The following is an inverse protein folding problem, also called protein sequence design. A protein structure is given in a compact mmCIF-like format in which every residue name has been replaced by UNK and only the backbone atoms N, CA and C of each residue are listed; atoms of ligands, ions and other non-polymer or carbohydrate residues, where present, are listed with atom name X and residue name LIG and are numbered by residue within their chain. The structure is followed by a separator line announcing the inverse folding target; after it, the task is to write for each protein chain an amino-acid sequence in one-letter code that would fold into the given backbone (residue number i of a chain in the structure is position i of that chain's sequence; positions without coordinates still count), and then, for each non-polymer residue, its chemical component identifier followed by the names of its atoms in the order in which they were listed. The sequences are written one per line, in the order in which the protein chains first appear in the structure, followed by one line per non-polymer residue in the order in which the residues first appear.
data_IF_686910196004
#
_entry.id   IF_686910196004
#
_cell.length_a   1.000
_cell.length_b   1.000
_cell.length_c   1.000
_cell.angle_alpha   90.00
_cell.angle_beta   90.00
_cell.angle_gamma   90.00
#
_symmetry.space_group_name_H-M   'P 1'
#
loop_
_entity.id
_entity.type
_entity.pdbx_description
1 polymer ?
#
# COMPACT_ATOMS: atom_id res chain seq x y z
N UNK A 1 -12.71 31.18 48.03
CA UNK A 1 -13.31 30.22 46.87
C UNK A 1 -12.44 30.32 45.65
N UNK A 2 -11.54 28.98 46.07
CA UNK A 2 -10.19 29.10 44.45
C UNK A 2 -11.30 27.72 43.48
N UNK A 3 -10.75 28.79 42.38
CA UNK A 3 -11.51 28.31 40.88
C UNK A 3 -9.96 27.49 40.13
N UNK A 4 -10.89 26.28 40.11
CA UNK A 4 -9.88 24.99 39.60
C UNK A 4 -10.30 25.29 38.08
N UNK A 5 -8.92 25.89 37.48
CA UNK A 5 -8.73 26.06 36.14
C UNK A 5 -8.89 24.42 35.26
N UNK A 6 -10.18 24.52 34.65
CA UNK A 6 -10.41 22.93 33.52
C UNK A 6 -9.14 22.65 32.78
N UNK A 7 -8.17 22.04 32.61
CA UNK A 7 -7.26 21.30 31.99
C UNK A 7 -8.19 20.80 30.51
N UNK A 8 -7.26 21.57 29.38
CA UNK A 8 -7.77 21.04 27.90
C UNK A 8 -7.69 19.58 28.14
N UNK A 9 -7.32 18.71 28.88
CA UNK A 9 -7.20 17.23 29.04
C UNK A 9 -8.47 16.75 29.40
N UNK A 10 -9.11 17.70 30.29
CA UNK A 10 -10.23 17.13 30.92
C UNK A 10 -11.68 17.70 30.07
N UNK A 11 -11.32 18.63 29.45
CA UNK A 11 -12.46 19.18 28.15
C UNK A 11 -12.18 17.96 27.28
N UNK A 12 -11.13 17.44 26.52
CA UNK A 12 -11.34 16.61 25.98
C UNK A 12 -11.70 15.27 26.08
N UNK A 13 -11.33 14.96 27.28
CA UNK A 13 -12.48 13.97 28.37
C UNK A 13 -13.66 13.64 27.90
N UNK A 14 -13.97 15.25 28.58
CA UNK A 14 -15.60 15.51 28.72
C UNK A 14 -16.63 15.09 27.38
N UNK A 15 -15.68 15.79 26.24
CA UNK A 15 -15.97 15.86 24.76
C UNK A 15 -15.35 13.99 24.13
N UNK A 16 -14.87 13.22 24.82
CA UNK A 16 -15.12 12.09 24.18
C UNK A 16 -16.28 11.01 24.71
N UNK A 17 -17.23 11.29 25.62
CA UNK A 17 -17.99 10.68 26.42
C UNK A 17 -19.63 11.20 26.21
N UNK A 18 -19.65 11.73 24.79
CA UNK A 18 -20.84 12.59 24.52
C UNK A 18 -21.60 12.17 23.07
N UNK A 19 -21.36 11.37 22.96
CA UNK A 19 -22.09 10.56 21.42
C UNK A 19 -22.37 9.20 21.53
N UNK A 20 -22.96 8.73 22.50
CA UNK A 20 -23.72 7.24 22.86
C UNK A 20 -24.95 7.82 23.20
N UNK A 21 -25.98 8.31 22.64
CA UNK A 21 -27.40 9.08 23.24
C UNK A 21 -28.60 9.97 22.09
N UNK A 22 -27.84 9.50 20.96
CA UNK A 22 -29.22 9.98 20.53
C UNK A 22 -29.85 9.28 18.98
N UNK A 23 -29.33 7.97 19.24
CA UNK A 23 -29.52 7.15 18.09
C UNK A 23 -30.64 5.08 18.25
N UNK A 24 -31.00 5.69 19.67
CA UNK A 24 -31.79 4.41 19.87
C UNK A 24 -32.71 4.41 19.64
N UNK A 25 -33.59 4.48 18.24
CA UNK A 25 -34.77 4.12 17.76
C UNK A 25 -34.70 3.31 16.38
N UNK A 26 -34.14 2.55 15.98
CA UNK A 26 -33.98 2.68 14.46
C UNK A 26 -33.71 0.68 14.46
N UNK A 27 -32.29 0.26 15.19
CA UNK A 27 -32.22 -0.99 15.30
C UNK A 27 -32.52 -1.89 16.44
N UNK A 28 -33.80 -2.48 16.61
CA UNK A 28 -34.07 -3.89 17.00
C UNK A 28 -33.35 -4.67 16.19
N UNK A 29 -32.77 -5.88 16.83
CA UNK A 29 -32.54 -7.30 16.10
C UNK A 29 -33.30 -7.45 15.17
N UNK A 30 -33.27 -7.02 13.78
CA UNK A 30 -34.09 -7.35 12.72
C UNK A 30 -34.14 -8.98 12.71
N UNK A 31 -34.72 -9.48 13.14
CA UNK A 31 -34.56 -10.97 12.67
C UNK A 31 -34.46 -11.47 11.27
N UNK A 32 -33.31 -11.83 10.95
CA UNK A 32 -33.45 -12.08 9.57
C UNK A 32 -34.54 -12.72 8.72
N UNK A 33 -34.44 -11.87 7.75
CA UNK A 33 -35.59 -12.54 6.57
C UNK A 33 -34.12 -12.75 5.79
N UNK A 34 -34.68 -14.44 4.98
CA UNK A 34 -33.16 -14.36 4.31
C UNK A 34 -33.29 -13.87 3.19
N UNK A 35 -32.27 -13.10 3.29
CA UNK A 35 -31.43 -12.40 2.08
C UNK A 35 -31.29 -13.20 0.81
N UNK A 36 -31.94 -12.58 -0.38
CA UNK A 36 -31.27 -13.46 -1.79
C UNK A 36 -29.58 -13.18 -1.81
N UNK A 37 -28.94 -14.45 -1.98
CA UNK A 37 -27.73 -14.24 -2.26
C UNK A 37 -26.94 -13.34 -3.24
N UNK A 38 -26.51 -12.90 -2.69
CA UNK A 38 -26.13 -11.55 -3.65
C UNK A 38 -25.20 -12.14 -5.14
N UNK A 39 -25.43 -11.97 -5.86
CA UNK A 39 -24.38 -12.77 -7.20
C UNK A 39 -22.94 -12.85 -6.74
N UNK A 40 -22.31 -13.16 -6.41
CA UNK A 40 -21.06 -13.25 -6.23
C UNK A 40 -20.50 -12.41 -7.37
N UNK A 41 -19.96 -11.76 -6.84
CA UNK A 41 -19.31 -10.89 -8.31
C UNK A 41 -17.52 -11.18 -8.52
N UNK A 42 -18.14 -11.91 -9.54
CA UNK A 42 -16.91 -12.76 -10.38
C UNK A 42 -15.95 -11.89 -10.32
N UNK A 43 -14.81 -11.96 -9.85
CA UNK A 43 -13.78 -11.33 -9.75
C UNK A 43 -13.08 -11.06 -10.72
N UNK A 44 -12.73 -10.31 -11.38
CA UNK A 44 -12.32 -9.78 -12.77
C UNK A 44 -10.95 -10.92 -12.50
N UNK A 45 -10.51 -10.48 -13.77
CA UNK A 45 -8.84 -11.28 -13.62
C UNK A 45 -8.10 -10.22 -13.38
N UNK A 46 -7.35 -10.27 -12.83
CA UNK A 46 -5.90 -9.05 -11.96
C UNK A 46 -5.60 -9.28 -13.49
N UNK A 47 -5.56 -7.76 -13.92
CA UNK A 47 -4.38 -7.52 -14.59
C UNK A 47 -2.98 -7.37 -14.42
N UNK A 48 -1.72 -7.98 -15.17
CA UNK A 48 -0.54 -7.97 -14.90
C UNK A 48 -0.11 -6.67 -14.17
N UNK A 49 0.56 -6.91 -13.23
CA UNK A 49 0.94 -5.44 -12.25
C UNK A 49 2.34 -5.18 -13.06
N UNK A 50 2.59 -4.47 -13.31
CA UNK A 50 3.84 -3.47 -13.41
C UNK A 50 4.47 -3.12 -12.45
N UNK A 51 6.09 -3.54 -12.28
CA UNK A 51 6.98 -3.44 -10.90
C UNK A 51 8.11 -2.84 -11.43
N UNK A 52 8.44 -1.36 -11.10
CA UNK A 52 9.88 -0.69 -11.55
C UNK A 52 11.00 -1.11 -10.97
N UNK A 53 11.72 -1.96 -11.15
CA UNK A 53 13.06 -2.49 -10.47
C UNK A 53 14.08 -0.91 -11.14
N UNK A 54 14.27 -0.20 -10.17
CA UNK A 54 15.98 0.12 -10.37
C UNK A 54 17.41 -0.60 -10.39
N UNK A 55 17.81 -0.30 -11.04
CA UNK A 55 19.84 -0.96 -10.85
C UNK A 55 20.64 -0.25 -11.37
N UNK A 56 21.59 -0.85 -11.66
CA UNK A 56 22.92 0.31 -11.62
C UNK A 56 23.79 -0.77 -12.74
N UNK A 57 24.27 0.15 -13.40
CA UNK A 57 25.66 -0.67 -14.60
C UNK A 57 25.30 -1.32 -15.71
N UNK A 58 24.13 -0.99 -16.08
CA UNK A 58 22.91 -1.25 -16.96
C UNK A 58 21.54 -2.22 -16.77
N UNK A 59 21.05 -2.87 -17.52
CA UNK A 59 20.00 -3.76 -17.74
C UNK A 59 20.12 -4.90 -17.79
N UNK A 60 21.30 -5.34 -18.64
CA UNK A 60 21.65 -6.79 -19.12
C UNK A 60 21.60 -7.81 -18.30
N UNK A 61 22.11 -7.69 -16.85
CA UNK A 61 22.25 -8.40 -15.55
C UNK A 61 21.02 -8.52 -14.68
N UNK A 62 19.99 -7.67 -14.89
CA UNK A 62 18.93 -7.93 -14.19
C UNK A 62 17.97 -8.30 -15.09
N UNK A 63 17.82 -8.12 -16.10
CA UNK A 63 17.27 -8.89 -17.09
C UNK A 63 17.93 -10.28 -17.13
N UNK A 64 18.94 -11.07 -17.33
CA UNK A 64 18.99 -12.61 -16.97
C UNK A 64 18.63 -12.85 -15.62
N UNK A 65 18.72 -12.25 -14.87
CA UNK A 65 18.07 -13.04 -13.23
C UNK A 65 16.46 -12.99 -13.43
N UNK A 66 15.80 -11.86 -14.08
CA UNK A 66 14.40 -12.15 -14.20
C UNK A 66 14.23 -13.02 -15.19
N UNK A 67 14.60 -13.33 -16.13
CA UNK A 67 14.68 -14.55 -16.98
C UNK A 67 15.11 -15.80 -16.67
N UNK A 68 15.59 -16.32 -15.49
CA UNK A 68 15.83 -17.53 -14.62
C UNK A 68 15.01 -17.08 -13.64
N UNK A 69 14.32 -16.20 -13.43
CA UNK A 69 13.08 -16.28 -12.59
C UNK A 69 11.75 -17.06 -13.28
N UNK A 70 11.77 -15.98 -13.79
CA UNK A 70 10.74 -16.44 -14.76
C UNK A 70 10.83 -18.03 -15.43
N UNK A 71 11.99 -18.36 -15.76
CA UNK A 71 11.98 -20.06 -16.03
C UNK A 71 11.85 -20.92 -14.80
N UNK A 72 11.59 -20.38 -13.61
CA UNK A 72 11.51 -21.31 -12.58
C UNK A 72 10.22 -21.44 -11.66
N UNK A 73 9.73 -19.35 -12.37
CA UNK A 73 8.10 -19.53 -11.95
C UNK A 73 7.37 -19.36 -13.16
N UNK A 74 7.45 -19.86 -14.12
CA UNK A 74 6.23 -19.32 -15.19
C UNK A 74 5.00 -18.59 -15.19
N UNK A 75 4.25 -19.17 -13.86
CA UNK A 75 3.04 -18.47 -13.42
C UNK A 75 3.11 -17.02 -13.12
N UNK A 76 4.61 -16.38 -13.54
CA UNK A 76 4.99 -15.19 -13.13
C UNK A 76 4.31 -14.42 -14.26
N UNK A 77 4.35 -15.19 -15.61
CA UNK A 77 4.45 -14.35 -16.64
C UNK A 77 3.23 -13.44 -17.00
N UNK A 78 2.09 -14.25 -16.18
CA UNK A 78 0.74 -13.70 -16.41
C UNK A 78 0.41 -12.63 -15.25
N UNK A 79 0.91 -12.50 -14.39
CA UNK A 79 0.97 -12.01 -12.98
C UNK A 79 1.65 -10.50 -13.41
N UNK A 80 2.81 -10.65 -13.25
CA UNK A 80 3.88 -9.78 -13.39
C UNK A 80 4.79 -9.29 -14.63
N UNK A 81 4.63 -7.88 -14.89
CA UNK A 81 6.13 -7.35 -15.99
C UNK A 81 6.97 -6.34 -15.23
N UNK A 82 7.85 -6.85 -15.39
CA UNK A 82 9.55 -6.20 -14.75
C UNK A 82 9.52 -4.78 -15.34
N UNK A 83 9.57 -3.60 -15.01
CA UNK A 83 10.35 -2.79 -16.00
C UNK A 83 12.06 -2.18 -15.19
N UNK A 84 12.84 -2.11 -15.64
CA UNK A 84 14.13 -1.83 -15.46
C UNK A 84 14.56 -0.53 -16.03
N UNK A 85 14.86 -0.23 -14.75
CA UNK A 85 15.16 1.66 -15.20
C UNK A 85 16.35 1.73 -14.61
N UNK A 86 17.54 2.15 -15.22
CA UNK A 86 19.31 2.36 -14.89
C UNK A 86 19.48 3.48 -14.44
N UNK A 87 19.56 3.68 -12.61
CA UNK A 87 19.44 4.44 -11.91
C UNK A 87 20.75 5.33 -11.54
N UNK A 88 21.54 4.70 -12.20
CA UNK A 88 23.02 5.34 -12.17
C UNK A 88 24.40 4.10 -13.29
N UNK A 89 25.67 4.53 -12.49
CA UNK A 89 26.60 3.59 -12.69
C UNK A 89 27.11 2.88 -11.96
N UNK A 90 26.69 2.60 -10.47
CA UNK A 90 26.85 2.46 -8.99
C UNK A 90 25.43 2.30 -8.21
N UNK A 91 25.53 1.55 -6.79
CA UNK A 91 24.78 1.85 -6.19
C UNK A 91 24.42 2.97 -4.97
N UNK A 92 25.63 3.96 -5.74
CA UNK A 92 25.44 4.71 -4.60
C UNK A 92 24.91 6.16 -4.97
N UNK A 93 24.79 6.23 -6.66
CA UNK A 93 23.52 6.47 -7.51
C UNK A 93 22.09 6.37 -7.64
N UNK A 94 22.02 5.04 -7.34
CA UNK A 94 20.99 4.17 -7.31
C UNK A 94 20.41 4.78 -5.52
N UNK A 95 20.78 4.69 -4.87
CA UNK A 95 20.76 4.97 -3.15
C UNK A 95 20.32 6.57 -3.50
N UNK A 96 21.07 7.58 -3.97
CA UNK A 96 20.36 8.74 -4.17
C UNK A 96 19.17 9.10 -4.59
N UNK A 97 19.15 8.35 -5.77
CA UNK A 97 17.81 8.18 -6.50
C UNK A 97 16.50 8.05 -5.45
N UNK A 98 16.65 6.71 -4.49
CA UNK A 98 15.88 6.19 -3.84
C UNK A 98 15.15 6.92 -2.87
N UNK A 99 16.50 7.97 -2.34
CA UNK A 99 16.30 9.12 -1.32
C UNK A 99 15.60 10.25 -1.48
N UNK A 100 15.60 10.67 -2.71
CA UNK A 100 14.89 11.88 -3.78
C UNK A 100 13.38 11.21 -3.55
N UNK A 101 13.58 10.11 -4.48
CA UNK A 101 11.79 9.85 -4.26
C UNK A 101 11.31 9.69 -3.13
N UNK A 102 11.62 9.14 -1.83
CA UNK A 102 11.36 9.12 -0.75
C UNK A 102 10.88 10.44 -0.39
N UNK A 103 11.69 10.95 -0.38
CA UNK A 103 11.93 12.69 0.27
C UNK A 103 10.65 13.40 -0.38
N UNK A 104 10.47 13.53 -2.16
CA UNK A 104 9.58 13.99 -2.45
C UNK A 104 8.09 13.12 -2.52
N UNK A 105 7.85 12.39 -2.07
CA UNK A 105 7.06 11.54 -1.99
C UNK A 105 6.41 10.44 -3.19
N UNK A 106 7.16 10.84 -4.17
CA UNK A 106 6.45 10.50 -5.59
C UNK A 106 7.83 9.93 -6.29
N UNK A 107 7.05 9.11 -7.28
CA UNK A 107 8.19 8.45 -8.51
C UNK A 107 8.70 7.26 -7.38
N UNK A 108 8.35 6.93 -6.56
CA UNK A 108 9.17 5.53 -5.70
C UNK A 108 9.56 4.74 -6.32
N UNK A 109 10.21 4.00 -6.64
CA UNK A 109 10.50 2.30 -7.13
C UNK A 109 9.85 1.39 -6.73
N UNK A 110 9.49 0.28 -6.88
CA UNK A 110 8.87 -0.60 -5.96
C UNK A 110 9.97 -1.47 -5.63
N UNK A 111 11.34 -1.75 -6.21
CA UNK A 111 12.66 -2.74 -5.64
C UNK A 111 13.64 -1.55 -6.32
N UNK A 112 14.95 -1.90 -5.72
CA UNK A 112 16.04 -1.23 -6.20
C UNK A 112 16.90 -1.98 -5.85
N UNK A 113 17.97 -1.90 -6.88
CA UNK A 113 19.49 -3.14 -6.48
C UNK A 113 20.38 -1.98 -6.03
N UNK A 114 20.67 -2.56 -4.76
CA UNK A 114 22.07 -2.48 -4.12
C UNK A 114 22.53 -3.50 -3.71
N UNK A 115 24.16 -2.52 -3.46
CA UNK A 115 25.19 -4.19 -3.15
C UNK A 115 25.55 -4.00 -1.98
#
# INVERSE_FOLDING_TARGET
MTGKKLSRREMLKLMGLGTIGAYVAACAPQAAAPQPEAPAEVAKPAEPVTLRLVTWGGTEFAEKRDAAVRQAYPELDEKIKVEFVVGGGGDFEVAESLRLALAAGQDIPDMVQLN
#
